data_IF_670567234685
#
_entry.id   IF_670567234685
#
_cell.length_a   1.000
_cell.length_b   1.000
_cell.length_c   1.000
_cell.angle_alpha   90.00
_cell.angle_beta   90.00
_cell.angle_gamma   90.00
#
_symmetry.space_group_name_H-M   'P 1'
#
loop_
_entity.id
_entity.type
_entity.pdbx_description
1 polymer ?
#
# COMPACT_ATOMS: atom_id res chain seq x y z
N UNK A 1 -108.34 27.28 21.23
CA UNK A 1 -107.43 26.92 22.50
C UNK A 1 -106.68 25.99 22.48
N UNK A 2 -107.60 24.42 21.66
CA UNK A 2 -106.97 23.46 22.00
C UNK A 2 -105.84 22.98 20.78
N UNK A 3 -106.06 23.69 19.47
CA UNK A 3 -104.60 23.41 18.29
C UNK A 3 -103.74 24.48 18.82
N UNK A 4 -103.43 25.24 19.32
CA UNK A 4 -102.28 26.07 19.38
C UNK A 4 -101.41 25.31 21.10
N UNK A 5 -101.71 24.55 21.91
CA UNK A 5 -101.42 24.12 22.67
C UNK A 5 -100.52 22.59 22.01
N UNK A 6 -101.32 22.04 20.66
CA UNK A 6 -100.94 20.87 20.08
C UNK A 6 -99.66 21.19 19.08
N UNK A 7 -99.90 22.45 18.68
CA UNK A 7 -98.58 22.76 18.33
C UNK A 7 -97.60 23.52 18.89
N UNK A 8 -97.40 23.95 20.36
CA UNK A 8 -96.88 24.27 20.85
C UNK A 8 -95.70 22.62 21.94
N UNK A 9 -96.79 21.99 21.86
CA UNK A 9 -95.99 20.53 22.33
C UNK A 9 -95.59 20.18 20.73
N UNK A 10 -95.84 20.09 19.59
CA UNK A 10 -94.93 19.32 18.83
C UNK A 10 -93.71 20.58 18.59
N UNK A 11 -93.46 21.46 18.56
CA UNK A 11 -92.31 22.32 18.49
C UNK A 11 -91.71 22.26 19.46
N UNK A 12 -91.89 21.75 20.88
CA UNK A 12 -91.10 21.03 21.73
C UNK A 12 -90.04 19.97 21.44
N UNK A 13 -91.58 19.17 21.27
CA UNK A 13 -90.82 17.73 20.27
C UNK A 13 -89.47 17.80 19.92
N UNK A 14 -89.78 18.44 18.76
CA UNK A 14 -89.03 18.55 17.39
C UNK A 14 -87.75 19.19 18.03
N UNK A 15 -87.44 20.07 18.81
CA UNK A 15 -86.46 20.94 19.31
C UNK A 15 -85.60 20.17 20.06
N UNK A 16 -86.65 18.92 21.27
CA UNK A 16 -85.89 18.11 21.58
C UNK A 16 -84.87 16.74 20.81
N UNK A 17 -85.91 16.39 20.19
CA UNK A 17 -85.65 15.32 19.08
C UNK A 17 -84.27 16.26 18.31
N UNK A 18 -84.32 17.51 18.42
CA UNK A 18 -83.12 18.16 17.24
C UNK A 18 -81.61 18.06 18.13
N UNK A 19 -81.96 18.70 19.85
CA UNK A 19 -81.21 18.43 20.71
C UNK A 19 -80.43 17.01 20.45
N UNK A 20 -81.66 15.87 20.94
CA UNK A 20 -80.87 14.30 21.00
C UNK A 20 -80.07 14.20 19.82
N UNK A 21 -80.06 14.45 18.57
CA UNK A 21 -79.77 14.14 17.73
C UNK A 21 -78.52 15.59 17.46
N UNK A 22 -78.49 16.00 18.16
CA UNK A 22 -77.09 16.78 17.92
C UNK A 22 -76.20 16.64 18.84
N UNK A 23 -76.66 15.91 20.06
CA UNK A 23 -75.36 15.67 21.40
C UNK A 23 -75.31 14.10 20.72
N UNK A 24 -76.10 12.90 20.54
CA UNK A 24 -75.63 11.94 19.39
C UNK A 24 -74.34 12.35 18.50
N UNK A 25 -74.53 13.35 17.57
CA UNK A 25 -73.72 13.81 16.50
C UNK A 25 -72.70 13.65 17.00
N UNK A 26 -72.93 14.93 18.12
CA UNK A 26 -71.25 15.21 19.22
C UNK A 26 -70.68 14.09 19.63
N UNK A 27 -71.09 13.57 20.35
CA UNK A 27 -70.76 12.16 21.45
C UNK A 27 -69.84 11.23 19.97
N UNK A 28 -70.33 11.11 18.75
CA UNK A 28 -69.80 10.30 17.73
C UNK A 28 -68.69 10.91 16.80
N UNK A 29 -68.47 12.65 17.25
CA UNK A 29 -67.56 13.22 16.36
C UNK A 29 -66.67 13.06 17.62
N UNK A 30 -66.88 12.99 18.50
CA UNK A 30 -65.31 12.84 19.74
C UNK A 30 -64.74 11.78 19.85
N UNK A 31 -66.04 10.94 19.81
CA UNK A 31 -64.94 9.44 19.94
C UNK A 31 -63.77 9.23 18.56
N UNK A 32 -64.54 10.03 17.49
CA UNK A 32 -64.17 9.79 16.38
C UNK A 32 -62.17 10.59 15.94
N UNK A 33 -62.43 11.69 16.58
CA UNK A 33 -61.84 12.28 17.19
C UNK A 33 -60.51 11.71 17.86
N UNK A 34 -61.12 11.48 18.99
CA UNK A 34 -60.33 10.88 19.57
C UNK A 34 -59.51 9.64 19.58
N UNK A 35 -60.26 8.70 18.36
CA UNK A 35 -59.48 7.05 17.82
C UNK A 35 -58.59 8.10 16.81
N UNK A 36 -58.99 8.76 15.85
CA UNK A 36 -57.80 9.97 15.12
C UNK A 36 -56.41 10.07 15.63
N UNK A 37 -56.83 10.70 16.73
CA UNK A 37 -55.69 11.37 17.65
C UNK A 37 -54.78 10.18 17.91
N UNK A 38 -55.63 9.15 18.67
CA UNK A 38 -55.06 7.78 19.36
C UNK A 38 -53.79 7.36 18.47
N UNK A 39 -54.47 6.97 16.79
CA UNK A 39 -54.12 6.70 15.93
C UNK A 39 -52.55 7.35 15.35
N UNK A 40 -52.85 8.23 15.01
CA UNK A 40 -51.83 9.35 15.00
C UNK A 40 -50.23 8.99 16.26
N UNK A 41 -50.85 9.62 17.47
CA UNK A 41 -49.84 9.50 18.20
C UNK A 41 -49.69 8.08 18.00
N UNK A 42 -50.19 6.80 17.49
CA UNK A 42 -49.06 5.09 17.52
C UNK A 42 -48.42 5.52 16.38
N UNK A 43 -49.19 5.69 15.64
CA UNK A 43 -48.15 5.97 14.51
C UNK A 43 -46.85 7.24 14.36
N UNK A 44 -46.97 7.95 15.03
CA UNK A 44 -45.58 8.89 15.48
C UNK A 44 -44.57 8.50 16.08
N UNK A 45 -45.00 7.97 17.11
CA UNK A 45 -44.54 6.96 17.80
C UNK A 45 -43.82 5.65 17.19
N UNK A 46 -43.98 4.59 16.66
CA UNK A 46 -43.76 3.70 15.59
C UNK A 46 -42.27 4.32 14.74
N UNK A 47 -42.32 5.44 13.77
CA UNK A 47 -41.79 5.83 13.17
C UNK A 47 -40.90 6.23 13.97
N UNK A 48 -41.06 6.97 15.20
CA UNK A 48 -39.77 7.73 16.01
C UNK A 48 -38.81 6.56 16.57
N UNK A 49 -39.40 5.78 16.45
CA UNK A 49 -38.72 4.09 16.97
C UNK A 49 -37.88 3.55 16.09
N UNK A 50 -38.48 3.81 14.57
CA UNK A 50 -38.22 3.42 13.25
C UNK A 50 -36.48 4.11 13.19
N UNK A 51 -36.77 5.47 12.86
CA UNK A 51 -36.23 6.60 12.69
C UNK A 51 -34.74 6.40 13.78
N UNK A 52 -35.01 6.07 15.02
CA UNK A 52 -34.17 5.63 16.60
C UNK A 52 -33.05 4.60 15.73
N UNK A 53 -34.01 3.34 16.02
CA UNK A 53 -33.27 2.44 15.17
C UNK A 53 -32.23 2.31 13.94
N UNK A 54 -32.80 2.95 13.14
CA UNK A 54 -32.17 3.13 11.81
C UNK A 54 -31.14 3.96 12.15
N UNK A 55 -31.20 5.00 12.54
CA UNK A 55 -29.85 5.98 13.17
C UNK A 55 -28.91 5.20 13.89
N UNK A 56 -29.46 4.54 15.20
CA UNK A 56 -28.19 3.72 15.31
C UNK A 56 -27.35 2.60 14.87
N UNK A 57 -28.24 2.00 13.64
CA UNK A 57 -27.76 1.25 13.07
C UNK A 57 -26.44 1.77 12.00
N UNK A 58 -26.94 2.81 11.54
CA UNK A 58 -26.00 3.89 10.30
C UNK A 58 -24.62 4.16 11.44
N UNK A 59 -24.83 4.71 12.52
CA UNK A 59 -24.00 4.57 13.24
C UNK A 59 -22.94 3.61 14.08
N UNK A 60 -23.43 2.14 13.86
CA UNK A 60 -22.27 1.32 14.54
C UNK A 60 -21.70 0.88 13.15
N UNK A 61 -23.09 1.06 11.93
CA UNK A 61 -21.62 0.90 10.28
C UNK A 61 -20.81 2.00 10.61
N UNK A 62 -21.10 3.16 10.71
CA UNK A 62 -19.79 4.13 10.44
C UNK A 62 -18.79 4.06 11.37
N UNK A 63 -19.04 3.32 13.06
CA UNK A 63 -18.10 3.32 13.52
C UNK A 63 -17.20 2.20 13.00
N UNK A 64 -17.58 1.08 12.90
CA UNK A 64 -16.77 -0.14 12.39
C UNK A 64 -16.05 0.50 10.91
N UNK A 65 -16.53 0.87 10.10
CA UNK A 65 -15.68 1.24 9.48
C UNK A 65 -14.59 2.56 9.76
N UNK A 66 -15.04 2.83 10.12
CA UNK A 66 -13.94 3.84 10.53
C UNK A 66 -13.12 3.14 11.46
N UNK A 67 -13.39 2.34 12.47
CA UNK A 67 -12.48 1.73 12.59
C UNK A 67 -11.52 0.43 11.61
N UNK A 68 -11.93 0.24 10.82
CA UNK A 68 -11.35 -1.08 9.87
C UNK A 68 -9.89 -0.01 8.96
N UNK A 69 -10.82 1.40 9.05
CA UNK A 69 -9.58 2.46 8.26
C UNK A 69 -8.84 2.49 8.85
N UNK A 70 -8.92 2.78 10.04
CA UNK A 70 -7.36 3.31 11.35
C UNK A 70 -7.07 1.70 11.50
N UNK A 71 -6.95 1.19 11.62
CA UNK A 71 -6.25 -0.36 11.36
C UNK A 71 -5.35 -0.18 9.94
N UNK A 72 -6.14 -0.12 8.70
CA UNK A 72 -5.54 -0.28 7.58
C UNK A 72 -4.26 0.85 7.70
N UNK A 73 -4.97 1.91 8.02
CA UNK A 73 -3.39 3.02 8.18
C UNK A 73 -2.33 3.17 9.04
N UNK A 74 -2.73 2.12 10.19
CA UNK A 74 -1.94 1.98 11.13
C UNK A 74 -1.00 1.13 10.50
N UNK A 75 -1.19 -0.11 9.94
CA UNK A 75 -0.62 -1.51 8.90
C UNK A 75 0.27 -0.74 7.97
N UNK A 76 -0.32 0.18 7.16
CA UNK A 76 0.24 0.88 5.80
C UNK A 76 1.58 2.07 6.64
N UNK A 77 1.26 2.42 7.39
CA UNK A 77 2.44 2.99 8.38
C UNK A 77 3.39 2.38 8.76
N UNK A 78 3.07 1.41 9.13
CA UNK A 78 4.18 0.45 9.97
C UNK A 78 4.85 -0.40 8.60
N UNK A 79 4.08 -1.02 7.94
CA UNK A 79 5.40 -1.03 6.53
C UNK A 79 6.04 0.03 5.80
N UNK A 80 5.49 0.87 5.60
CA UNK A 80 6.21 2.30 5.27
C UNK A 80 7.31 2.34 5.95
N UNK A 81 7.28 2.76 7.09
CA UNK A 81 8.13 2.84 8.37
C UNK A 81 9.49 1.17 8.17
N UNK A 82 9.11 0.57 8.14
CA UNK A 82 10.01 -1.10 7.99
C UNK A 82 10.57 -0.88 6.53
N UNK A 83 10.15 -0.49 5.62
CA UNK A 83 10.67 -0.44 4.13
C UNK A 83 11.53 1.38 4.09
N UNK A 84 11.49 1.95 4.81
CA UNK A 84 12.12 3.30 4.78
C UNK A 84 13.71 2.59 5.45
N UNK A 85 13.45 2.07 6.33
CA UNK A 85 14.67 1.43 7.06
C UNK A 85 15.43 0.47 6.48
N UNK A 86 14.60 -0.48 5.53
CA UNK A 86 15.38 -1.36 4.89
C UNK A 86 16.40 -0.48 3.65
N UNK A 87 15.75 0.22 3.18
CA UNK A 87 16.03 1.25 2.38
C UNK A 87 17.30 2.15 2.88
N UNK A 88 17.43 2.92 3.74
CA UNK A 88 18.43 3.38 4.62
C UNK A 88 19.30 2.53 4.72
N UNK A 89 19.23 1.12 5.10
CA UNK A 89 20.20 0.37 5.02
C UNK A 89 21.23 0.03 3.78
N UNK A 90 19.94 -0.06 2.78
CA UNK A 90 20.79 -0.22 1.44
C UNK A 90 21.42 0.76 1.14
N UNK A 91 21.06 1.95 1.44
CA UNK A 91 21.97 3.46 0.85
C UNK A 91 23.17 3.39 1.47
N UNK A 92 23.42 3.11 2.83
CA UNK A 92 24.53 2.80 3.36
C UNK A 92 25.58 2.15 2.90
N UNK A 93 24.50 0.57 2.66
CA UNK A 93 25.87 -0.27 2.23
C UNK A 93 26.06 -0.07 0.85
N UNK A 94 25.43 1.06 0.33
CA UNK A 94 25.90 1.33 -0.78
C UNK A 94 26.83 2.48 -1.51
N UNK A 95 27.04 3.40 -0.30
CA UNK A 95 28.00 4.17 -0.08
C UNK A 95 29.34 3.72 0.65
N UNK A 96 29.46 2.51 1.46
CA UNK A 96 29.91 2.08 1.58
C UNK A 96 31.03 1.50 0.40
N UNK A 97 30.44 0.79 -0.75
CA UNK A 97 30.82 0.02 -1.61
C UNK A 97 31.48 1.27 -2.30
N UNK A 98 30.55 2.25 -2.82
CA UNK A 98 31.52 3.40 -3.29
C UNK A 98 32.69 4.38 -2.47
N UNK A 99 32.60 3.69 -1.12
CA UNK A 99 34.30 4.33 -0.91
C UNK A 99 34.95 3.31 -1.08
N UNK A 100 35.17 2.08 -1.17
CA UNK A 100 36.18 0.91 -1.08
C UNK A 100 37.13 1.77 -2.28
N UNK A 101 38.03 1.20 -2.10
CA UNK A 101 39.46 1.81 -2.68
C UNK A 101 40.82 1.22 -2.42
N UNK A 102 41.62 1.63 -3.62
CA UNK A 102 42.88 0.72 -3.25
C UNK A 102 43.02 -0.85 -3.54
N UNK A 103 43.49 -2.26 -2.43
CA UNK A 103 44.12 -3.25 -2.84
C UNK A 103 42.65 -3.57 -3.03
N UNK A 104 41.74 -3.51 -2.19
CA UNK A 104 40.48 -4.33 -1.40
C UNK A 104 39.56 -4.05 -2.62
N UNK A 105 39.47 -2.64 -3.49
CA UNK A 105 38.58 -2.59 -4.52
C UNK A 105 38.94 -3.46 -6.05
N UNK A 106 40.35 -3.18 -6.33
CA UNK A 106 41.45 -4.19 -7.17
C UNK A 106 41.33 -5.82 -6.69
N UNK A 107 41.08 -6.43 -5.81
CA UNK A 107 40.55 -7.40 -5.52
C UNK A 107 38.80 -7.78 -5.75
N UNK A 108 38.53 -7.23 -5.80
CA UNK A 108 36.85 -6.79 -5.80
C UNK A 108 36.78 -7.18 -7.96
N UNK A 109 37.46 -6.00 -8.26
CA UNK A 109 37.02 -6.07 -9.41
C UNK A 109 37.92 -7.41 -10.24
N UNK A 110 38.77 -8.19 -9.84
CA UNK A 110 39.60 -9.59 -10.62
C UNK A 110 38.31 -10.17 -10.12
N UNK A 111 38.34 -10.71 -8.77
CA UNK A 111 37.04 -11.57 -8.82
C UNK A 111 35.56 -11.05 -9.49
N UNK A 112 35.19 -10.02 -9.65
CA UNK A 112 33.75 -9.68 -10.60
C UNK A 112 34.42 -10.36 -11.89
N UNK A 113 35.48 -9.83 -12.36
CA UNK A 113 34.89 -9.83 -13.90
C UNK A 113 35.67 -11.60 -14.02
N UNK A 114 36.72 -12.17 -13.10
CA UNK A 114 36.57 -13.43 -13.55
C UNK A 114 35.24 -14.50 -13.29
N UNK A 115 34.66 -13.98 -12.45
CA UNK A 115 33.29 -14.62 -12.29
C UNK A 115 31.89 -14.30 -13.36
N UNK A 116 32.16 -13.08 -14.03
CA UNK A 116 31.79 -13.02 -14.95
C UNK A 116 32.26 -14.01 -16.82
N UNK A 117 33.18 -13.76 -16.92
CA UNK A 117 33.91 -13.99 -17.57
C UNK A 117 33.92 -15.87 -17.71
N UNK A 118 33.75 -16.44 -16.54
CA UNK A 118 33.57 -17.93 -16.91
C UNK A 118 32.62 -18.11 -17.06
N UNK A 119 31.48 -17.51 -16.28
CA UNK A 119 30.13 -17.94 -17.15
C UNK A 119 29.73 -17.80 -18.53
N UNK A 120 30.67 -16.73 -19.19
CA UNK A 120 30.54 -16.39 -20.96
C UNK A 120 31.26 -17.56 -21.58
N UNK A 121 30.57 -17.92 -22.49
CA UNK A 121 30.94 -18.55 -23.60
C UNK A 121 31.87 -18.45 -25.00
N UNK A 122 33.18 -17.59 -24.18
CA UNK A 122 33.89 -16.78 -24.86
C UNK A 122 35.23 -16.80 -24.64
N UNK A 123 36.12 -16.46 -25.50
CA UNK A 123 37.81 -16.40 -25.59
C UNK A 123 38.23 -15.39 -25.39
N UNK A 124 37.85 -14.28 -26.33
CA UNK A 124 38.11 -13.23 -26.22
C UNK A 124 36.84 -11.60 -25.64
N UNK A 125 37.29 -11.06 -24.06
CA UNK A 125 36.98 -10.21 -23.71
C UNK A 125 37.21 -9.05 -23.58
N UNK A 126 36.14 -7.97 -23.46
CA UNK A 126 36.73 -6.43 -23.28
C UNK A 126 35.98 -6.04 -21.83
N UNK A 127 37.08 -6.13 -20.52
CA UNK A 127 36.55 -5.81 -19.46
C UNK A 127 36.64 -4.30 -19.15
N UNK A 128 35.10 -3.63 -18.98
CA UNK A 128 35.22 -2.20 -18.53
C UNK A 128 35.15 -1.67 -17.51
N UNK A 129 36.01 -0.87 -16.51
CA UNK A 129 35.82 -0.70 -14.99
C UNK A 129 35.69 0.37 -15.20
N UNK A 130 34.89 1.11 -14.01
CA UNK A 130 34.09 2.06 -13.76
C UNK A 130 35.97 2.18 -12.46
N UNK A 131 36.66 3.12 -12.48
CA UNK A 131 37.53 3.49 -11.95
C UNK A 131 38.06 5.20 -11.80
N UNK A 132 38.18 5.50 -10.36
CA UNK A 132 38.62 6.94 -9.95
C UNK A 132 40.17 7.05 -10.73
N UNK A 133 40.69 7.87 -10.31
CA UNK A 133 42.33 8.24 -10.73
C UNK A 133 42.78 7.91 -9.09
N UNK A 134 42.41 7.72 -8.18
CA UNK A 134 42.68 7.60 -7.23
C UNK A 134 42.84 5.98 -6.61
N UNK A 135 42.17 5.26 -7.59
CA UNK A 135 42.05 3.87 -7.43
C UNK A 135 43.29 3.36 -8.11
N UNK A 136 44.66 4.07 -8.94
CA UNK A 136 45.40 3.95 -9.23
C UNK A 136 45.84 2.41 -9.89
N UNK A 137 44.57 1.95 -10.71
CA UNK A 137 44.70 0.58 -11.42
C UNK A 137 45.47 0.81 -13.02
N UNK A 138 46.52 0.20 -12.87
CA UNK A 138 47.46 0.04 -14.21
C UNK A 138 46.49 -1.25 -15.11
N UNK A 139 45.72 -1.20 -16.16
CA UNK A 139 45.38 -1.58 -17.04
C UNK A 139 45.99 -3.55 -16.93
N UNK A 140 47.18 -3.03 -17.49
CA UNK A 140 48.27 -4.72 -17.64
C UNK A 140 48.37 -5.37 -15.99
N UNK A 141 48.17 -4.56 -15.09
CA UNK A 141 48.38 -5.71 -14.13
C UNK A 141 46.78 -6.17 -14.11
N UNK A 142 45.55 -5.25 -14.17
CA UNK A 142 44.64 -5.93 -14.29
C UNK A 142 44.42 -7.58 -15.29
N UNK A 143 44.98 -7.00 -16.69
CA UNK A 143 45.25 -8.31 -17.60
C UNK A 143 45.58 -9.10 -16.63
N UNK A 144 46.92 -9.10 -16.29
CA UNK A 144 48.01 -10.38 -15.75
C UNK A 144 46.72 -10.96 -14.39
N UNK A 145 46.64 -10.15 -13.43
CA UNK A 145 45.90 -11.32 -12.57
C UNK A 145 44.27 -11.74 -13.60
N UNK A 146 43.21 -11.31 -14.24
CA UNK A 146 42.72 -12.18 -14.97
C UNK A 146 42.88 -12.96 -15.33
N UNK A 147 44.07 -13.09 -16.27
CA UNK A 147 44.80 -14.09 -17.28
C UNK A 147 44.99 -15.53 -15.83
N UNK A 148 45.60 -14.97 -14.91
CA UNK A 148 46.18 -15.99 -13.41
C UNK A 148 44.54 -16.58 -13.25
N UNK A 149 43.44 -15.43 -13.07
CA UNK A 149 42.28 -16.65 -12.67
C UNK A 149 41.85 -17.42 -13.36
N UNK A 150 41.68 -17.18 -15.06
CA UNK A 150 41.09 -17.89 -15.46
C UNK A 150 42.27 -19.44 -16.11
N UNK A 151 43.45 -18.99 -15.83
CA UNK A 151 44.22 -20.20 -15.90
C UNK A 151 43.81 -21.50 -14.57
N UNK A 152 43.68 -20.50 -13.43
CA UNK A 152 43.41 -21.10 -12.57
C UNK A 152 42.54 -22.37 -12.56
N UNK A 153 41.29 -22.16 -13.62
CA UNK A 153 40.57 -22.33 -13.92
C UNK A 153 40.53 -23.59 -15.51
N UNK A 154 41.92 -24.00 -16.34
CA UNK A 154 41.91 -24.36 -17.01
C UNK A 154 41.46 -23.74 -18.67
N UNK A 155 41.09 -22.11 -18.21
CA UNK A 155 40.79 -21.09 -18.89
C UNK A 155 41.71 -20.22 -19.94
N UNK A 156 41.90 -20.15 -21.52
CA UNK A 156 42.75 -19.14 -21.43
C UNK A 156 42.05 -18.00 -22.55
N UNK A 157 42.40 -16.58 -22.31
CA UNK A 157 41.86 -15.47 -22.96
C UNK A 157 42.07 -14.79 -23.25
N UNK A 158 41.67 -13.99 -24.36
CA UNK A 158 42.67 -12.44 -25.17
C UNK A 158 41.43 -11.63 -23.86
N UNK A 159 42.22 -10.68 -23.02
CA UNK A 159 41.56 -9.81 -21.88
C UNK A 159 42.46 -8.23 -23.06
N UNK A 160 40.82 -7.56 -23.00
CA UNK A 160 41.56 -6.13 -23.35
C UNK A 160 40.70 -5.17 -22.15
N UNK A 161 41.13 -4.24 -21.33
CA UNK A 161 40.65 -3.66 -20.19
C UNK A 161 40.96 -2.13 -20.74
N UNK A 162 39.42 -1.81 -20.36
CA UNK A 162 39.07 -0.64 -20.52
C UNK A 162 38.92 0.29 -19.25
N UNK A 163 39.67 1.30 -18.70
CA UNK A 163 39.41 1.98 -17.82
C UNK A 163 38.49 3.53 -18.37
N UNK A 164 37.23 3.60 -17.34
CA UNK A 164 35.75 3.89 -17.80
C UNK A 164 35.45 5.24 -16.37
N UNK A 165 35.70 6.36 -16.37
CA UNK A 165 35.73 7.07 -15.41
C UNK A 165 34.13 7.40 -15.38
N UNK A 166 33.16 7.04 -16.72
CA UNK A 166 31.69 7.51 -17.08
C UNK A 166 30.81 5.97 -16.11
N UNK A 167 31.68 5.12 -16.22
CA UNK A 167 30.90 3.75 -15.57
C UNK A 167 30.85 4.10 -14.14
N UNK A 168 29.76 3.54 -13.86
CA UNK A 168 29.45 3.16 -12.53
C UNK A 168 30.74 2.28 -11.91
N UNK A 169 31.28 2.34 -10.13
CA UNK A 169 32.30 1.57 -9.67
C UNK A 169 31.98 0.16 -10.19
N UNK A 170 32.98 -1.16 -10.18
CA UNK A 170 32.95 -2.14 -11.07
C UNK A 170 33.15 -2.71 -12.00
N UNK A 171 32.50 -3.64 -12.33
CA UNK A 171 33.15 -4.43 -14.51
C UNK A 171 32.11 -4.74 -14.72
N UNK A 172 31.90 -4.04 -16.03
CA UNK A 172 31.35 -4.46 -17.42
C UNK A 172 32.50 -4.99 -18.25
N UNK A 173 31.53 -6.71 -18.15
CA UNK A 173 32.51 -7.77 -19.01
C UNK A 173 31.94 -7.69 -20.62
N UNK A 174 32.77 -7.57 -21.32
CA UNK A 174 31.59 -7.90 -22.52
C UNK A 174 32.47 -8.98 -23.89
N UNK A 175 32.02 -9.72 -24.81
CA UNK A 175 32.49 -10.68 -25.33
C UNK A 175 33.10 -9.69 -26.29
N UNK A 176 34.25 -10.11 -27.17
CA UNK A 176 34.86 -9.47 -27.83
C UNK A 176 34.18 -8.82 -28.94
N UNK A 177 32.74 -9.99 -29.95
CA UNK A 177 32.13 -9.88 -30.76
C UNK A 177 31.11 -8.73 -30.52
N UNK A 178 31.18 -8.34 -28.90
CA UNK A 178 29.88 -7.34 -28.10
C UNK A 178 28.92 -7.95 -28.27
N UNK A 179 28.11 -9.34 -28.41
CA UNK A 179 27.08 -9.79 -28.41
C UNK A 179 26.61 -10.04 -27.23
N UNK A 180 27.84 -10.72 -26.25
CA UNK A 180 27.05 -10.89 -24.79
C UNK A 180 27.94 -9.37 -24.30
N UNK A 181 26.93 -9.18 -22.90
CA UNK A 181 27.39 -8.03 -21.95
C UNK A 181 27.81 -8.86 -20.53
N UNK A 182 28.36 -8.56 -19.46
CA UNK A 182 27.90 -9.13 -18.19
C UNK A 182 28.16 -8.08 -16.93
N UNK A 183 26.96 -7.25 -17.06
CA UNK A 183 27.01 -5.84 -15.78
C UNK A 183 27.10 -6.58 -14.36
N UNK A 184 28.25 -6.53 -14.17
CA UNK A 184 28.51 -6.26 -12.70
C UNK A 184 29.66 -5.34 -11.85
N UNK A 185 28.95 -4.15 -12.13
CA UNK A 185 28.72 -2.84 -11.51
C UNK A 185 28.11 -2.90 -10.04
N UNK A 186 28.91 -2.12 -8.99
CA UNK A 186 28.30 -2.45 -7.64
C UNK A 186 26.33 -2.10 -7.92
N UNK A 187 26.38 -1.24 -8.61
CA UNK A 187 25.01 -0.83 -8.54
C UNK A 187 24.37 -1.71 -8.92
N UNK A 188 24.76 -2.25 -9.96
CA UNK A 188 23.49 -3.24 -11.10
C UNK A 188 23.70 -4.34 -9.99
N UNK A 189 24.56 -5.06 -9.33
CA UNK A 189 24.83 -5.92 -8.12
C UNK A 189 23.82 -6.19 -6.60
N UNK A 190 23.65 -4.54 -6.35
CA UNK A 190 22.82 -3.96 -5.32
C UNK A 190 21.68 -4.27 -6.01
N UNK A 191 21.07 -3.43 -7.24
CA UNK A 191 19.65 -4.15 -7.61
C UNK A 191 19.15 -5.32 -7.45
N UNK A 192 20.18 -6.70 -7.97
CA UNK A 192 19.74 -7.76 -8.67
C UNK A 192 19.96 -8.31 -7.31
N UNK A 193 20.56 -8.15 -6.14
CA UNK A 193 20.96 -8.77 -4.69
C UNK A 193 19.47 -8.53 -3.79
N UNK A 194 19.64 -7.22 -4.01
CA UNK A 194 18.08 -6.51 -3.40
C UNK A 194 16.74 -7.05 -2.73
N UNK A 195 16.23 -8.33 -3.58
CA UNK A 195 15.36 -8.81 -3.13
C UNK A 195 15.40 -10.00 -1.73
N UNK A 196 16.75 -10.92 -1.90
CA UNK A 196 17.48 -11.08 -1.42
C UNK A 196 18.27 -10.77 -0.17
N UNK A 197 18.63 -9.58 0.21
CA UNK A 197 19.30 -8.96 1.09
C UNK A 197 18.18 -8.68 2.27
N UNK A 198 17.06 -8.33 1.66
CA UNK A 198 16.08 -7.47 2.19
C UNK A 198 15.37 -8.76 3.08
N UNK A 199 15.30 -9.59 2.19
CA UNK A 199 14.89 -11.01 3.24
C UNK A 199 15.86 -11.36 4.27
N UNK A 200 17.16 -11.17 4.46
CA UNK A 200 18.14 -11.82 5.02
C UNK A 200 18.18 -9.94 6.16
N UNK A 201 18.36 -8.98 5.84
CA UNK A 201 18.27 -8.00 6.83
C UNK A 201 16.55 -7.85 7.73
N UNK A 202 15.47 -8.24 6.90
CA UNK A 202 14.05 -8.06 7.87
C UNK A 202 14.51 -8.31 9.39
N UNK A 203 14.58 -9.63 9.16
CA UNK A 203 14.47 -10.33 10.53
C UNK A 203 15.62 -9.82 11.51
N UNK A 204 16.96 -9.57 11.46
CA UNK A 204 17.94 -8.61 12.31
C UNK A 204 17.16 -7.39 12.58
N UNK A 205 16.70 -6.60 11.72
CA UNK A 205 16.19 -5.38 11.92
C UNK A 205 15.34 -5.30 12.77
N UNK A 206 14.14 -6.60 12.63
CA UNK A 206 12.82 -6.12 13.35
C UNK A 206 12.24 -7.21 14.22
N UNK A 207 13.07 -8.47 14.48
CA UNK A 207 13.13 -9.07 15.63
C UNK A 207 11.45 -10.39 14.93
N UNK A 208 11.56 -10.46 13.56
CA UNK A 208 10.77 -11.41 13.39
C UNK A 208 11.95 -12.68 13.08
N UNK A 209 11.45 -13.92 14.36
CA UNK A 209 11.90 -15.46 14.17
C UNK A 209 10.96 -15.95 13.28
#
# INVERSE_FOLDING_TARGET
MSNEKAQQVLAEEIVEDARKRAERTMARTRAEVEKIAAQARADAEAQAEKIRTEAEQRARRKAEMIARTVDQEVARRKLRAREAVVQQALDEAKKRLDAISGDEYKRSLVRLAAAAMREMPCEEFIVRVGARVEDNIAPAWLVAELGKALDEHGRKALIQVELRADLPRGVLVKSGDGRLQWDNTFDTRLKRLRAGLRRRIAPGLFGET
#
